data_IF_784419356164
#
_entry.id   IF_784419356164
#
_cell.length_a   1.000
_cell.length_b   1.000
_cell.length_c   1.000
_cell.angle_alpha   90.00
_cell.angle_beta   90.00
_cell.angle_gamma   90.00
#
_symmetry.space_group_name_H-M   'P 1'
#
loop_
_entity.id
_entity.type
_entity.pdbx_description
1 polymer ?
#
# COMPACT_ATOMS: atom_id res chain seq x y z
N UNK A 1 0.34 16.91 1.57
CA UNK A 1 1.00 17.50 -0.16
C UNK A 1 1.42 16.35 -1.05
N UNK A 2 1.70 14.73 -0.59
CA UNK A 2 1.78 14.05 -1.61
C UNK A 2 0.11 13.13 -2.03
N UNK A 3 -0.32 13.43 -1.04
CA UNK A 3 -2.01 12.57 -1.61
C UNK A 3 -2.76 13.53 -2.20
N UNK A 4 -2.73 15.16 -1.82
CA UNK A 4 -3.61 15.61 -2.87
C UNK A 4 -3.42 15.47 -4.46
N UNK A 5 -1.84 15.38 -4.67
CA UNK A 5 -1.24 15.09 -5.92
C UNK A 5 -1.54 13.83 -6.23
N UNK A 6 -1.81 12.80 -5.32
CA UNK A 6 -2.49 11.20 -5.76
C UNK A 6 -4.02 11.77 -6.27
N UNK A 7 -4.57 12.72 -5.54
CA UNK A 7 -6.37 12.68 -6.20
C UNK A 7 -6.16 13.41 -7.51
N UNK A 8 -5.20 14.38 -7.74
CA UNK A 8 -4.69 14.94 -8.50
C UNK A 8 -4.53 14.39 -9.72
N UNK A 9 -3.57 13.04 -9.52
CA UNK A 9 -2.77 12.58 -10.93
C UNK A 9 -4.31 11.44 -11.04
N UNK A 10 -5.29 11.27 -10.01
CA UNK A 10 -5.69 10.15 -10.55
C UNK A 10 -7.40 10.71 -11.45
N UNK A 11 -7.12 12.60 -11.24
CA UNK A 11 -8.34 12.83 -12.28
C UNK A 11 -7.43 12.27 -13.59
N UNK A 12 -6.03 13.35 -13.48
CA UNK A 12 -5.13 13.81 -14.94
C UNK A 12 -5.18 12.20 -15.43
N UNK A 13 -5.11 11.23 -15.06
CA UNK A 13 -4.62 9.70 -15.26
C UNK A 13 -6.04 9.09 -15.72
N UNK A 14 -7.44 9.48 -15.28
CA UNK A 14 -8.43 9.34 -15.52
C UNK A 14 -8.66 9.90 -17.25
N UNK A 15 -8.96 11.27 -17.50
CA UNK A 15 -8.71 11.92 -18.32
C UNK A 15 -7.54 11.12 -19.34
N UNK A 16 -6.71 11.35 -18.79
CA UNK A 16 -5.79 10.90 -20.17
C UNK A 16 -6.18 9.42 -20.66
N UNK A 17 -6.59 8.48 -19.56
CA UNK A 17 -6.82 7.53 -20.45
C UNK A 17 -8.28 6.87 -21.33
N UNK A 18 -9.05 8.12 -21.21
CA UNK A 18 -10.21 8.42 -21.76
C UNK A 18 -10.12 9.12 -23.36
N UNK A 19 -9.22 9.69 -23.61
CA UNK A 19 -8.66 10.66 -24.23
C UNK A 19 -7.70 10.16 -25.58
N UNK A 20 -6.94 9.20 -25.14
CA UNK A 20 -5.67 8.05 -25.65
C UNK A 20 -5.74 7.81 -26.68
N UNK A 21 -4.89 7.97 -27.76
CA UNK A 21 -5.56 7.27 -29.13
C UNK A 21 -5.21 5.93 -29.09
N UNK A 22 -5.98 5.03 -29.81
CA UNK A 22 -5.58 3.69 -30.07
C UNK A 22 -4.00 3.81 -30.93
N UNK A 23 -3.14 4.89 -31.34
CA UNK A 23 -2.10 4.72 -31.83
C UNK A 23 -1.51 4.65 -30.60
N UNK A 24 -1.50 5.00 -29.31
CA UNK A 24 -0.99 5.41 -28.17
C UNK A 24 -1.07 4.57 -27.25
N UNK A 25 -2.20 3.20 -27.43
CA UNK A 25 -2.52 2.06 -26.76
C UNK A 25 -1.32 1.42 -25.59
N UNK A 26 -0.29 1.31 -25.89
CA UNK A 26 1.16 0.85 -25.41
C UNK A 26 1.43 1.83 -24.14
N UNK A 27 0.80 3.00 -24.22
CA UNK A 27 1.13 3.83 -22.70
C UNK A 27 0.09 3.09 -21.32
N UNK A 28 -0.93 2.45 -22.12
CA UNK A 28 -2.19 2.30 -20.79
C UNK A 28 -1.50 1.52 -19.75
N UNK A 29 -0.57 0.46 -20.23
CA UNK A 29 -0.18 -0.07 -18.98
C UNK A 29 0.31 0.75 -17.55
N UNK A 30 1.21 1.52 -18.40
CA UNK A 30 1.98 2.36 -17.47
C UNK A 30 0.99 3.43 -16.72
N UNK A 31 -0.35 3.77 -17.07
CA UNK A 31 -1.12 5.20 -16.77
C UNK A 31 -1.81 3.85 -15.49
N UNK A 32 -3.05 2.83 -16.32
CA UNK A 32 -2.84 1.95 -14.86
C UNK A 32 -1.76 1.36 -13.65
N UNK A 33 -1.07 1.31 -13.99
CA UNK A 33 0.44 0.98 -13.18
C UNK A 33 -0.02 2.06 -11.90
N UNK A 34 0.28 3.68 -12.63
CA UNK A 34 -0.13 4.88 -11.77
C UNK A 34 -0.89 5.12 -10.98
N UNK A 35 -2.29 4.58 -11.92
CA UNK A 35 -3.37 4.94 -11.12
C UNK A 35 -3.92 3.43 -9.92
N UNK A 36 -3.19 2.94 -10.40
CA UNK A 36 -2.37 1.70 -8.47
C UNK A 36 -2.17 2.15 -7.80
N UNK A 37 -0.83 2.82 -8.14
CA UNK A 37 -0.31 3.62 -7.00
C UNK A 37 -0.74 4.57 -6.60
N UNK A 38 -1.37 5.65 -6.42
CA UNK A 38 -1.92 6.37 -6.43
C UNK A 38 -3.12 5.77 -5.60
N UNK A 39 -4.02 5.50 -5.93
CA UNK A 39 -5.02 4.56 -5.14
C UNK A 39 -4.10 3.58 -3.59
N UNK A 40 -3.18 2.92 -3.93
CA UNK A 40 -2.33 2.27 -2.75
C UNK A 40 -1.55 3.50 -1.72
N UNK A 41 -1.16 4.44 -2.13
CA UNK A 41 -1.11 5.95 -1.69
C UNK A 41 -2.40 6.35 -0.70
N UNK A 42 -3.54 6.42 -1.18
CA UNK A 42 -4.60 6.20 -0.61
C UNK A 42 -4.95 5.57 0.73
N UNK A 43 -4.61 4.04 0.36
CA UNK A 43 -4.66 3.27 1.30
C UNK A 43 -6.24 2.10 0.78
N UNK A 44 -6.61 3.07 -0.64
CA UNK A 44 -7.27 2.41 -1.42
C UNK A 44 -6.82 0.96 -2.07
N UNK A 45 -6.31 -0.23 -0.93
CA UNK A 45 -6.10 -1.34 -2.31
C UNK A 45 -6.31 -1.88 -2.71
N UNK A 46 -7.79 -2.67 -2.34
CA UNK A 46 -8.68 -3.53 -3.03
C UNK A 46 -9.11 -3.03 -4.76
N UNK A 47 -9.04 -1.28 -5.41
CA UNK A 47 -8.89 -0.73 -6.36
C UNK A 47 -7.51 -0.51 -6.16
N UNK A 48 -6.66 -0.54 -5.81
CA UNK A 48 -5.27 -0.55 -6.26
C UNK A 48 -4.93 -2.21 -6.57
N UNK A 49 -5.28 -2.98 -6.48
CA UNK A 49 -5.23 -4.31 -6.94
C UNK A 49 -5.39 -4.85 -8.37
N UNK A 50 -6.97 -3.72 -8.52
CA UNK A 50 -7.63 -3.85 -9.75
C UNK A 50 -7.10 -3.11 -10.84
N UNK A 51 -6.00 -2.09 -10.51
CA UNK A 51 -5.57 -1.32 -11.64
C UNK A 51 -3.73 -1.94 -11.66
N UNK A 52 -3.13 -2.32 -10.99
CA UNK A 52 -2.22 -3.18 -11.14
C UNK A 52 -2.28 -4.19 -11.80
N UNK A 53 -3.55 -4.83 -11.43
CA UNK A 53 -3.59 -6.41 -12.71
C UNK A 53 -3.99 -6.26 -13.74
N UNK A 54 -4.61 -5.09 -14.07
CA UNK A 54 -4.71 -4.81 -15.59
C UNK A 54 -3.55 -4.14 -16.03
N UNK A 55 -2.64 -3.40 -15.34
CA UNK A 55 -1.35 -2.80 -16.24
C UNK A 55 -0.32 -4.68 -16.09
N UNK A 56 -0.43 -5.40 -15.48
CA UNK A 56 0.42 -6.63 -15.44
C UNK A 56 -0.25 -7.41 -16.33
N UNK A 57 -1.35 -7.50 -16.37
CA UNK A 57 -2.19 -8.58 -17.92
C UNK A 57 -1.37 -7.72 -18.94
N UNK A 58 -1.87 -6.28 -19.00
CA UNK A 58 -1.80 -5.92 -20.70
C UNK A 58 0.40 -5.66 -20.98
N UNK A 59 0.76 -5.50 -19.52
CA UNK A 59 2.58 -5.78 -20.30
C UNK A 59 3.69 -6.77 -20.19
N UNK A 60 2.61 -7.35 -18.69
CA UNK A 60 3.27 -8.88 -18.29
C UNK A 60 4.76 -8.12 -17.14
N UNK A 61 4.83 -6.91 -16.88
CA UNK A 61 5.70 -6.32 -16.21
C UNK A 61 5.64 -7.14 -14.60
N UNK A 62 6.65 -7.37 -13.96
CA UNK A 62 7.09 -8.29 -13.41
C UNK A 62 6.62 -7.10 -11.86
N UNK A 63 7.14 -5.77 -11.89
CA UNK A 63 6.87 -4.53 -10.97
C UNK A 63 5.41 -4.64 -10.62
N UNK A 64 4.53 -4.31 -11.30
CA UNK A 64 3.27 -4.37 -11.82
C UNK A 64 2.36 -5.69 -11.32
N UNK A 65 2.77 -6.62 -11.54
CA UNK A 65 2.70 -7.98 -10.80
C UNK A 65 2.86 -8.11 -9.20
N UNK A 66 4.21 -7.58 -8.87
CA UNK A 66 4.21 -7.92 -7.32
C UNK A 66 3.53 -6.57 -6.82
N UNK A 67 3.31 -5.10 -7.36
CA UNK A 67 2.32 -4.79 -6.78
C UNK A 67 1.18 -4.84 -6.46
N UNK A 68 0.28 -5.73 -7.68
CA UNK A 68 -0.79 -6.48 -7.45
C UNK A 68 -1.11 -6.94 -6.53
N UNK A 69 -0.03 -8.13 -6.37
CA UNK A 69 -0.40 -9.15 -5.05
C UNK A 69 -0.09 -8.14 -3.46
N UNK A 70 1.05 -7.47 -3.82
CA UNK A 70 1.46 -6.51 -2.39
C UNK A 70 -0.18 -5.68 -2.11
N UNK A 71 -0.88 -4.98 -3.29
CA UNK A 71 -2.85 -4.91 -3.18
C UNK A 71 -3.17 -5.90 -2.13
N UNK A 72 -3.34 -7.04 -2.73
CA UNK A 72 -4.07 -7.60 -1.87
C UNK A 72 -3.59 -8.48 -0.55
N UNK A 73 -2.44 -8.45 -0.61
CA UNK A 73 -1.69 -8.45 0.86
C UNK A 73 -2.36 -7.70 1.80
N UNK A 74 -2.10 -6.68 1.38
CA UNK A 74 -2.73 -5.56 2.55
C UNK A 74 -4.12 -5.16 2.74
N UNK A 75 -5.16 -6.07 1.40
CA UNK A 75 -6.37 -5.71 1.84
C UNK A 75 -7.53 -7.31 2.09
N UNK A 76 -6.27 -8.08 1.71
CA UNK A 76 -7.37 -9.34 2.61
C UNK A 76 -6.54 -10.48 3.65
N UNK A 77 -7.20 -10.83 4.51
CA UNK A 77 -6.77 -11.41 5.44
C UNK A 77 -5.79 -12.65 5.01
N UNK A 78 -4.94 -12.80 6.06
CA UNK A 78 -3.81 -14.09 5.59
C UNK A 78 -4.08 -15.40 4.95
N UNK A 79 -5.54 -15.34 5.92
CA UNK A 79 -6.08 -16.92 5.49
C UNK A 79 -6.61 -16.49 3.85
N UNK A 80 -6.96 -15.53 3.84
CA UNK A 80 -7.68 -15.52 1.85
C UNK A 80 -6.90 -15.02 1.04
N UNK A 81 -5.66 -14.54 1.29
CA UNK A 81 -4.45 -14.09 0.79
C UNK A 81 -3.43 -15.72 0.69
N UNK A 82 -3.11 -16.65 1.82
CA UNK A 82 -2.74 -17.83 1.16
C UNK A 82 -3.13 -18.64 0.44
N UNK A 83 -5.13 -19.04 0.25
CA UNK A 83 -5.85 -19.50 -0.27
C UNK A 83 -5.74 -18.77 -1.75
N UNK A 84 -5.69 -17.24 -1.93
CA UNK A 84 -5.77 -17.26 -3.29
C UNK A 84 -4.25 -17.46 -4.07
N UNK A 85 -2.99 -17.26 -3.51
CA UNK A 85 -2.12 -17.70 -4.10
C UNK A 85 -1.50 -19.62 -4.17
N UNK A 86 -2.15 -19.93 -3.34
CA UNK A 86 -2.49 -21.55 -3.43
C UNK A 86 -3.70 -21.91 -4.68
N UNK A 87 -4.17 -21.14 -5.31
CA UNK A 87 -5.31 -21.26 -6.06
C UNK A 87 -5.03 -20.86 -7.68
N UNK A 88 -3.63 -19.69 -7.23
CA UNK A 88 -2.95 -19.16 -8.82
C UNK A 88 -1.73 -19.45 -8.67
N UNK A 89 -1.47 -20.76 -9.21
CA UNK A 89 -0.24 -21.21 -9.25
C UNK A 89 1.17 -19.58 -10.30
N UNK A 90 0.53 -19.68 -11.04
CA UNK A 90 1.03 -18.52 -11.91
C UNK A 90 2.16 -17.41 -11.39
N UNK A 91 1.23 -17.20 -10.05
CA UNK A 91 1.66 -15.81 -9.37
C UNK A 91 2.71 -16.66 -8.13
N UNK A 92 3.27 -17.58 -8.01
CA UNK A 92 4.30 -17.91 -6.96
C UNK A 92 5.50 -17.25 -6.77
N UNK A 93 5.90 -17.28 -8.39
CA UNK A 93 7.19 -16.38 -8.03
C UNK A 93 7.44 -14.66 -7.59
N UNK A 94 6.34 -14.10 -8.15
CA UNK A 94 6.12 -12.91 -7.81
C UNK A 94 5.61 -12.84 -5.80
N UNK A 95 4.82 -13.76 -5.86
CA UNK A 95 4.75 -14.11 -4.05
C UNK A 95 5.65 -14.30 -3.31
N UNK A 96 6.71 -15.16 -3.91
CA UNK A 96 7.76 -15.03 -3.43
C UNK A 96 8.89 -13.73 -3.50
N UNK A 97 8.79 -12.89 -4.39
CA UNK A 97 9.99 -11.69 -4.79
C UNK A 97 8.80 -10.93 -3.50
N UNK A 98 7.58 -10.86 -3.32
CA UNK A 98 6.59 -9.88 -2.01
C UNK A 98 7.31 -10.03 -1.07
N UNK A 99 7.19 -10.96 -0.92
CA UNK A 99 7.53 -12.00 0.80
C UNK A 99 8.74 -11.44 1.53
N UNK A 100 10.05 -12.04 0.61
CA UNK A 100 11.03 -11.10 0.57
C UNK A 100 11.20 -9.57 0.73
N UNK A 101 10.41 -8.77 -0.10
CA UNK A 101 10.53 -7.17 0.54
C UNK A 101 9.51 -6.87 1.66
N UNK A 102 8.11 -7.81 2.01
CA UNK A 102 7.67 -8.04 2.92
C UNK A 102 8.33 -8.52 4.27
N UNK A 103 9.30 -9.21 4.37
CA UNK A 103 10.40 -9.58 5.30
C UNK A 103 11.81 -8.85 5.53
N UNK A 104 12.54 -8.10 4.19
CA UNK A 104 13.15 -7.12 5.04
C UNK A 104 12.69 -5.23 5.26
N UNK A 105 11.78 -5.27 5.47
CA UNK A 105 10.49 -3.91 5.35
C UNK A 105 10.14 -4.22 7.32
N UNK A 106 10.01 -5.57 7.23
CA UNK A 106 9.53 -5.85 8.48
C UNK A 106 11.06 -5.54 9.87
N UNK A 107 12.14 -6.40 9.06
CA UNK A 107 13.37 -6.23 9.94
C UNK A 107 13.87 -4.87 10.09
N UNK A 108 13.77 -3.90 9.17
CA UNK A 108 14.18 -2.25 8.75
C UNK A 108 13.30 -1.90 10.37
N UNK A 109 11.89 -2.15 9.90
CA UNK A 109 10.88 -1.45 10.99
C UNK A 109 11.39 -1.92 12.54
N UNK A 110 11.55 -3.35 12.92
CA UNK A 110 12.25 -3.84 13.80
C UNK A 110 13.38 -2.54 14.48
N UNK A 111 14.09 -2.57 13.38
CA UNK A 111 15.56 -1.75 14.05
C UNK A 111 15.40 -0.49 13.88
N UNK A 112 13.80 0.02 13.84
CA UNK A 112 13.96 1.44 13.20
C UNK A 112 13.44 2.20 15.58
N UNK A 113 13.79 3.37 14.92
CA UNK A 113 14.00 4.55 16.57
C UNK A 113 12.22 4.31 17.08
N UNK A 114 11.20 4.13 15.96
CA UNK A 114 9.65 4.31 16.21
C UNK A 114 9.31 2.75 17.05
N UNK A 115 10.17 2.12 16.27
CA UNK A 115 9.69 0.15 17.25
C UNK A 115 10.47 0.31 18.13
N UNK A 116 11.79 0.78 18.74
CA UNK A 116 11.81 1.26 19.80
C UNK A 116 11.03 1.90 20.93
N UNK A 117 10.59 2.95 20.56
CA UNK A 117 9.68 3.92 21.04
C UNK A 117 8.19 3.20 21.63
N UNK A 118 7.94 2.40 20.96
CA UNK A 118 6.94 1.59 20.79
C UNK A 118 6.95 0.29 21.63
N UNK A 119 7.83 -0.10 21.96
CA UNK A 119 8.26 -0.90 22.18
C UNK A 119 8.79 -0.16 24.27
N UNK A 120 9.42 0.60 24.39
CA UNK A 120 8.88 1.37 25.98
C UNK A 120 7.86 1.71 26.39
N UNK A 121 7.16 2.40 25.36
CA UNK A 121 5.65 2.41 25.57
C UNK A 121 5.08 1.24 26.30
N UNK A 122 4.89 0.19 25.53
CA UNK A 122 4.64 -0.80 26.15
C UNK A 122 4.96 -1.59 27.64
N UNK A 123 5.97 -0.94 27.74
CA UNK A 123 6.34 -1.10 29.18
C UNK A 123 6.02 -0.30 30.18
N UNK A 124 5.83 1.21 29.78
CA UNK A 124 5.50 1.67 30.91
C UNK A 124 3.78 1.30 30.67
N UNK A 125 3.07 0.85 30.36
CA UNK A 125 1.47 0.20 30.34
C UNK A 125 2.02 -0.96 31.22
N UNK A 126 2.77 -1.65 31.36
CA UNK A 126 2.83 -3.04 31.95
C UNK A 126 3.25 -2.70 33.30
N UNK A 127 4.58 -1.84 33.91
CA UNK A 127 4.91 -1.62 35.26
C UNK A 127 3.77 -0.33 35.50
N UNK A 128 2.65 -0.61 35.07
CA UNK A 128 1.30 0.51 35.92
C UNK A 128 1.41 2.28 35.30
N UNK A 129 2.71 2.28 34.57
CA UNK A 129 2.11 3.99 34.43
C UNK A 129 1.71 4.30 33.02
N UNK A 130 0.42 3.88 33.27
CA UNK A 130 -0.88 3.95 32.42
C UNK A 130 -1.09 5.22 31.93
N UNK A 131 -1.09 6.12 32.57
CA UNK A 131 -0.88 7.79 32.40
C UNK A 131 -0.12 7.76 31.27
N UNK A 132 1.22 8.01 31.60
CA UNK A 132 2.36 8.32 30.72
C UNK A 132 1.91 7.64 29.02
N UNK A 133 1.62 6.25 29.14
CA UNK A 133 1.70 5.90 28.51
C UNK A 133 0.22 5.96 27.12
N UNK A 134 -0.80 6.23 27.92
CA UNK A 134 -2.31 6.76 27.06
C UNK A 134 -1.72 8.42 26.70
N UNK A 135 -1.17 9.43 27.44
CA UNK A 135 -0.69 10.86 26.40
C UNK A 135 0.31 10.34 25.89
N UNK A 136 1.19 9.74 25.76
CA UNK A 136 2.23 9.68 24.01
C UNK A 136 1.52 8.73 23.00
N UNK A 137 0.67 7.65 23.85
CA UNK A 137 -0.08 7.17 22.25
C UNK A 137 -1.04 7.48 21.80
N UNK A 138 -2.09 9.26 22.73
CA UNK A 138 -2.69 10.10 22.18
C UNK A 138 -2.42 10.96 21.14
N UNK A 139 -1.16 11.29 21.37
CA UNK A 139 -0.20 12.38 20.71
C UNK A 139 0.37 11.52 19.26
N UNK A 140 0.39 10.34 19.50
CA UNK A 140 0.97 9.55 18.29
C UNK A 140 -0.41 9.11 17.00
N UNK A 141 -1.36 8.77 17.91
CA UNK A 141 -2.65 8.81 17.01
C UNK A 141 -3.05 10.04 16.42
N UNK A 142 -3.17 10.96 17.06
CA UNK A 142 -3.56 12.23 17.05
C UNK A 142 -3.12 12.71 15.65
N UNK A 143 -1.95 12.95 15.61
CA UNK A 143 -0.66 12.69 14.57
C UNK A 143 -0.90 12.45 13.58
N UNK A 144 -0.96 10.98 13.57
CA UNK A 144 -1.42 9.98 12.36
C UNK A 144 -2.78 10.10 12.14
N UNK A 145 -4.09 10.31 12.45
CA UNK A 145 -5.08 11.06 12.20
C UNK A 145 -5.51 12.45 11.52
N UNK A 146 -4.31 13.42 12.03
CA UNK A 146 -4.38 14.67 11.21
C UNK A 146 -3.58 14.41 9.74
N UNK A 147 -2.49 13.76 9.94
CA UNK A 147 -1.76 13.28 8.75
C UNK A 147 -3.19 12.48 7.56
N UNK A 148 -3.64 11.60 8.22
CA UNK A 148 -4.55 10.93 7.36
C UNK A 148 -5.70 11.89 6.73
N UNK A 149 -6.14 12.31 7.99
CA UNK A 149 -7.41 13.48 7.26
C UNK A 149 -6.98 14.66 6.11
N UNK A 150 -5.71 14.79 6.27
CA UNK A 150 -5.07 15.84 5.51
C UNK A 150 -4.57 15.28 4.08
N UNK A 151 -5.09 13.88 4.30
CA UNK A 151 -4.68 12.88 2.60
C UNK A 151 -6.74 12.83 2.19
N UNK A 152 -7.57 12.83 2.98
CA UNK A 152 -9.12 12.84 2.07
C UNK A 152 -9.64 13.98 1.98
N UNK A 153 -9.66 14.86 3.09
CA UNK A 153 -10.48 16.09 2.84
C UNK A 153 -10.33 17.55 1.88
N UNK A 154 -8.82 17.22 0.70
CA UNK A 154 -9.08 17.99 -0.16
C UNK A 154 -8.79 17.02 -1.42
#
# INVERSE_FOLDING_TARGET
MQNNRHLMALREYEDLNRELPDTENALRPAIYHNMGYAYAGLFMFDIAAKYYKRAYEMSKDEESGVQYLSSLRSYLSEEEYIRFIAEHSEYHELSLELEKKITAAKGEFEASRENRMLSALKIYKEEGNVASYYEEIDKIIYRLKEDYLQLVEE
#
